data_IF_932907830740
#
_entry.id   IF_932907830740
#
_cell.length_a   1.000
_cell.length_b   1.000
_cell.length_c   1.000
_cell.angle_alpha   90.00
_cell.angle_beta   90.00
_cell.angle_gamma   90.00
#
_symmetry.space_group_name_H-M   'P 1'
#
loop_
_entity.id
_entity.type
_entity.pdbx_description
1 polymer ?
#
# COMPACT_ATOMS: atom_id res chain seq x y z
N UNK A 1 64.18 30.52 -14.85
CA UNK A 1 63.78 31.44 -13.77
C UNK A 1 63.75 30.36 -12.83
N UNK A 2 63.43 28.88 -12.90
CA UNK A 2 63.42 28.19 -11.70
C UNK A 2 64.89 28.10 -10.95
N UNK A 3 65.81 28.18 -11.21
CA UNK A 3 66.72 28.48 -11.12
C UNK A 3 67.14 29.32 -9.77
N UNK A 4 67.06 30.10 -10.17
CA UNK A 4 66.69 31.93 -9.72
C UNK A 4 66.09 31.60 -8.22
N UNK A 5 64.83 31.42 -8.68
CA UNK A 5 63.60 31.06 -7.48
C UNK A 5 64.39 30.22 -6.41
N UNK A 6 64.69 28.70 -6.76
CA UNK A 6 65.92 28.27 -5.68
C UNK A 6 66.69 28.68 -4.92
N UNK A 7 68.00 29.83 -5.87
CA UNK A 7 68.79 30.09 -4.87
C UNK A 7 68.28 31.24 -4.17
N UNK A 8 67.19 31.75 -4.20
CA UNK A 8 66.43 32.90 -3.35
C UNK A 8 65.75 32.18 -2.24
N UNK A 9 65.06 31.12 -2.27
CA UNK A 9 64.75 30.25 -1.42
C UNK A 9 65.51 29.78 0.06
N UNK A 10 66.92 29.20 -0.88
CA UNK A 10 67.59 28.50 0.46
C UNK A 10 68.86 29.90 0.65
N UNK A 11 69.32 30.92 -0.18
CA UNK A 11 69.80 32.14 0.54
C UNK A 11 69.12 33.43 1.31
N UNK A 12 67.69 33.30 1.46
CA UNK A 12 67.03 34.38 2.13
C UNK A 12 66.14 34.12 3.01
N UNK A 13 66.13 34.09 3.93
CA UNK A 13 65.13 33.98 5.13
C UNK A 13 64.12 34.35 4.95
N UNK A 14 64.14 35.72 4.41
CA UNK A 14 62.44 36.65 4.63
C UNK A 14 61.56 36.24 3.40
N UNK A 15 62.34 36.01 2.85
CA UNK A 15 61.46 35.02 1.23
C UNK A 15 61.07 33.80 1.34
N UNK A 16 61.51 32.99 2.29
CA UNK A 16 61.27 31.80 3.14
C UNK A 16 59.80 31.91 3.59
N UNK A 17 60.06 32.87 4.61
CA UNK A 17 58.87 33.39 5.57
C UNK A 17 57.70 33.86 5.10
N UNK A 18 57.75 34.43 3.90
CA UNK A 18 56.50 35.03 2.89
C UNK A 18 56.36 34.17 1.59
N UNK A 19 56.96 33.15 1.36
CA UNK A 19 56.57 31.91 0.75
C UNK A 19 55.33 31.08 1.46
N UNK A 20 55.95 30.83 2.87
CA UNK A 20 55.35 29.85 4.10
C UNK A 20 54.33 30.81 4.34
N UNK A 21 54.32 32.25 4.37
CA UNK A 21 52.56 32.55 4.54
C UNK A 21 51.62 32.21 3.54
N UNK A 22 52.39 32.69 2.55
CA UNK A 22 51.47 32.22 1.32
C UNK A 22 51.30 30.96 1.20
N UNK A 23 51.60 30.42 1.38
CA UNK A 23 51.02 29.11 1.39
C UNK A 23 50.09 28.45 2.94
N UNK A 24 49.95 29.04 4.04
CA UNK A 24 49.26 28.84 5.00
C UNK A 24 48.03 29.62 4.63
N UNK A 25 47.86 31.22 3.86
CA UNK A 25 46.97 31.73 3.08
C UNK A 25 45.90 31.31 2.75
N UNK A 26 46.17 30.53 1.66
CA UNK A 26 45.43 29.32 0.91
C UNK A 26 45.08 28.29 1.49
N UNK A 27 44.89 27.85 2.69
CA UNK A 27 44.97 26.59 3.46
C UNK A 27 43.25 26.88 3.44
N UNK A 28 43.17 28.02 4.23
CA UNK A 28 41.53 28.10 4.84
C UNK A 28 40.59 28.90 4.05
N UNK A 29 40.52 28.38 2.79
CA UNK A 29 38.84 28.84 2.29
C UNK A 29 38.74 27.47 1.65
N UNK A 30 39.42 26.22 1.78
CA UNK A 30 38.42 24.92 1.25
C UNK A 30 37.81 24.21 2.57
N UNK A 31 37.25 24.47 3.20
CA UNK A 31 36.11 23.48 4.24
C UNK A 31 34.73 24.79 4.48
N UNK A 32 34.30 24.93 3.68
CA UNK A 32 32.53 25.36 4.18
C UNK A 32 32.00 24.58 3.32
N UNK A 33 32.16 23.02 4.62
CA UNK A 33 30.71 22.13 4.21
C UNK A 33 29.55 23.07 3.66
N UNK A 34 29.10 22.90 2.95
CA UNK A 34 27.65 23.21 3.13
C UNK A 34 26.90 22.69 4.20
N UNK A 35 27.02 23.04 5.24
CA UNK A 35 25.62 23.14 6.63
C UNK A 35 24.81 23.48 5.64
N UNK A 36 23.62 23.10 5.51
CA UNK A 36 22.23 23.31 4.39
C UNK A 36 21.63 24.23 5.66
N UNK A 37 22.11 24.85 6.20
CA UNK A 37 21.50 25.46 7.16
C UNK A 37 20.10 26.22 7.21
N UNK A 38 19.48 24.98 7.77
CA UNK A 38 17.98 25.42 7.75
C UNK A 38 16.94 25.97 8.37
N UNK A 39 18.34 26.96 9.12
CA UNK A 39 17.54 27.78 10.28
C UNK A 39 17.38 29.27 9.47
N UNK A 40 17.47 29.52 8.12
CA UNK A 40 17.10 30.76 7.80
C UNK A 40 16.19 31.10 6.85
N UNK A 41 15.68 29.57 6.48
CA UNK A 41 14.11 29.92 5.33
C UNK A 41 13.08 29.63 6.53
N UNK A 42 12.05 30.76 7.19
CA UNK A 42 10.90 29.80 7.97
C UNK A 42 9.62 29.07 7.35
N UNK A 43 9.29 29.29 6.32
CA UNK A 43 8.76 28.69 5.72
C UNK A 43 9.35 26.80 5.29
N UNK A 44 10.58 26.83 5.05
CA UNK A 44 10.83 25.25 4.94
C UNK A 44 11.04 24.65 6.25
N UNK A 45 11.11 25.12 7.43
CA UNK A 45 10.38 24.66 9.09
C UNK A 45 9.06 24.17 9.24
N UNK A 46 8.66 25.32 8.67
CA UNK A 46 7.07 25.01 8.85
C UNK A 46 6.82 23.67 7.86
N UNK A 47 7.40 23.96 6.43
CA UNK A 47 7.06 22.86 5.57
C UNK A 47 7.57 21.12 6.49
N UNK A 48 9.04 21.75 7.04
CA UNK A 48 9.59 19.93 7.19
C UNK A 48 8.30 19.88 8.43
N UNK A 49 8.25 20.72 9.27
CA UNK A 49 7.23 20.22 10.55
C UNK A 49 5.66 19.75 10.34
N UNK A 50 5.28 20.19 9.05
CA UNK A 50 4.10 19.66 8.42
C UNK A 50 4.20 18.52 7.89
N UNK A 51 5.07 18.10 6.95
CA UNK A 51 5.86 16.74 6.18
C UNK A 51 5.63 15.69 7.95
N UNK A 52 6.43 15.92 8.41
CA UNK A 52 6.71 15.26 10.23
C UNK A 52 5.58 14.95 10.56
N UNK A 53 4.14 15.77 10.98
CA UNK A 53 3.13 15.34 11.29
C UNK A 53 2.18 14.69 10.24
N UNK A 54 2.73 14.83 9.31
CA UNK A 54 1.45 14.21 8.38
C UNK A 54 2.16 12.73 8.12
N UNK A 55 3.64 12.73 8.07
CA UNK A 55 4.14 11.28 8.38
C UNK A 55 3.33 10.44 9.15
N UNK A 56 3.90 10.91 10.20
CA UNK A 56 3.08 10.65 11.72
C UNK A 56 1.77 10.10 11.76
N UNK A 57 0.97 10.79 11.12
CA UNK A 57 -0.32 10.72 10.56
C UNK A 57 -0.69 9.47 10.04
N UNK A 58 -0.24 9.58 8.88
CA UNK A 58 -0.18 8.56 8.12
C UNK A 58 -0.05 7.11 8.86
N UNK A 59 1.24 7.25 9.23
CA UNK A 59 2.11 6.32 9.51
C UNK A 59 0.75 5.58 11.39
N UNK A 60 0.55 6.58 11.82
CA UNK A 60 -0.51 5.95 13.16
C UNK A 60 -1.64 5.45 12.10
N UNK A 61 -2.25 6.12 10.94
CA UNK A 61 -3.72 5.73 10.95
C UNK A 61 -3.35 4.30 9.91
N UNK A 62 -2.32 4.39 9.17
CA UNK A 62 -2.08 2.89 8.70
C UNK A 62 -1.78 1.76 9.97
N UNK A 63 -1.31 2.41 11.04
CA UNK A 63 -1.57 0.89 12.02
C UNK A 63 -2.57 0.80 12.85
N UNK A 64 -3.86 1.78 12.40
CA UNK A 64 -4.98 1.71 13.32
C UNK A 64 -5.97 1.15 12.01
N UNK A 65 -5.62 1.18 10.97
CA UNK A 65 -6.40 0.35 9.69
C UNK A 65 -5.54 -1.54 10.12
N UNK A 66 -4.74 -1.58 10.39
CA UNK A 66 -4.12 -2.98 10.33
C UNK A 66 -4.33 -3.47 12.03
N UNK A 67 -4.99 -3.05 12.45
CA UNK A 67 -5.72 -3.38 14.05
C UNK A 67 -6.95 -4.17 13.45
N UNK A 68 -7.26 -5.49 13.94
CA UNK A 68 -8.66 -6.20 13.00
C UNK A 68 -8.21 -6.61 11.60
N UNK A 69 -7.61 -6.68 11.46
CA UNK A 69 -6.92 -7.55 9.71
C UNK A 69 -7.20 -8.95 10.04
N UNK A 70 -7.70 -9.29 9.45
CA UNK A 70 -7.92 -11.27 9.19
C UNK A 70 -6.54 -11.28 9.55
N UNK A 71 -6.00 -12.53 10.41
CA UNK A 71 -5.05 -13.35 9.87
C UNK A 71 -4.86 -14.25 8.48
N UNK A 72 -3.35 -14.66 8.23
CA UNK A 72 -3.68 -15.71 6.73
C UNK A 72 -4.76 -16.75 7.52
N UNK A 73 -4.06 -17.04 8.48
CA UNK A 73 -5.17 -18.58 9.05
C UNK A 73 -5.99 -18.19 9.26
N UNK A 74 -7.26 -17.13 9.71
CA UNK A 74 -8.28 -17.16 9.19
C UNK A 74 -9.28 -16.72 8.00
N UNK A 75 -8.13 -16.76 6.60
CA UNK A 75 -8.63 -17.11 5.35
C UNK A 75 -8.40 -17.94 4.81
N UNK A 76 -7.53 -18.84 5.10
CA UNK A 76 -7.58 -20.80 5.16
C UNK A 76 -8.65 -21.52 5.57
N UNK A 77 -8.91 -20.87 7.12
CA UNK A 77 -10.44 -21.26 7.75
C UNK A 77 -11.19 -20.68 7.66
N UNK A 78 -12.14 -19.74 6.73
CA UNK A 78 -13.49 -19.45 7.16
C UNK A 78 -14.45 -20.15 7.76
N UNK A 79 -15.06 -19.40 8.83
CA UNK A 79 -15.92 -19.60 9.70
C UNK A 79 -16.94 -19.83 8.83
N UNK A 80 -17.67 -20.74 7.91
CA UNK A 80 -18.38 -20.63 7.26
C UNK A 80 -20.02 -21.21 8.27
N UNK A 81 -21.28 -20.60 7.78
CA UNK A 81 -21.72 -21.00 8.94
C UNK A 81 -22.71 -22.49 8.51
N UNK A 82 -22.21 -23.22 8.79
CA UNK A 82 -22.91 -24.91 8.68
C UNK A 82 -24.31 -25.15 9.01
N UNK A 83 -24.71 -25.08 7.98
CA UNK A 83 -26.07 -25.74 7.66
C UNK A 83 -26.52 -26.67 8.97
N UNK A 84 -27.20 -26.65 10.38
CA UNK A 84 -27.54 -27.65 11.26
C UNK A 84 -28.67 -28.89 10.19
N UNK A 85 -28.15 -30.15 9.99
CA UNK A 85 -29.28 -31.06 10.04
C UNK A 85 -30.13 -31.61 11.04
N UNK A 86 -31.63 -31.56 10.91
CA UNK A 86 -32.16 -32.53 11.33
C UNK A 86 -32.47 -34.02 10.75
N UNK A 87 -32.03 -34.75 11.51
CA UNK A 87 -31.77 -36.28 11.14
C UNK A 87 -32.81 -37.33 12.32
N UNK A 88 -33.80 -38.04 11.08
CA UNK A 88 -34.35 -38.93 12.12
C UNK A 88 -33.33 -40.27 12.27
N UNK A 89 -33.71 -40.88 13.14
CA UNK A 89 -33.37 -42.22 13.68
C UNK A 89 -32.74 -43.05 13.21
N UNK A 90 -33.49 -43.17 11.93
CA UNK A 90 -32.76 -44.52 10.78
C UNK A 90 -32.14 -43.55 9.66
N UNK A 91 -31.29 -42.10 10.38
CA UNK A 91 -30.47 -41.68 9.28
C UNK A 91 -30.84 -40.70 8.16
N UNK A 92 -32.38 -40.92 8.08
CA UNK A 92 -32.89 -39.38 6.61
C UNK A 92 -32.79 -38.06 7.34
N UNK A 93 -32.54 -37.13 6.87
CA UNK A 93 -32.39 -36.23 6.51
C UNK A 93 -33.78 -35.62 6.76
N UNK A 94 -34.24 -35.21 7.57
CA UNK A 94 -35.48 -34.81 7.97
C UNK A 94 -36.07 -32.86 7.66
N UNK A 95 -34.59 -32.16 8.07
CA UNK A 95 -34.83 -30.73 7.60
C UNK A 95 -33.26 -29.89 7.93
N UNK A 96 -33.30 -28.82 7.17
CA UNK A 96 -31.72 -28.07 7.12
C UNK A 96 -32.42 -26.41 7.73
N UNK A 97 -31.65 -26.15 8.68
CA UNK A 97 -31.56 -25.00 9.32
C UNK A 97 -30.36 -24.55 9.10
N UNK A 98 -30.31 -23.48 8.19
CA UNK A 98 -29.36 -22.77 7.73
C UNK A 98 -29.34 -21.26 7.43
N UNK A 99 -28.44 -20.15 7.79
CA UNK A 99 -28.60 -19.07 7.92
C UNK A 99 -28.64 -18.96 6.28
N UNK A 100 -27.60 -19.12 5.62
CA UNK A 100 -27.43 -19.28 4.35
C UNK A 100 -27.50 -20.22 3.72
N UNK A 101 -28.14 -20.84 2.84
CA UNK A 101 -28.06 -22.28 2.07
C UNK A 101 -26.96 -22.23 0.86
N UNK A 102 -25.82 -22.57 1.24
CA UNK A 102 -24.86 -22.62 0.25
C UNK A 102 -24.46 -24.27 0.21
N UNK A 103 -24.17 -24.77 -1.07
CA UNK A 103 -23.33 -26.56 -1.34
C UNK A 103 -22.16 -25.65 -1.93
N UNK A 104 -21.22 -26.72 -1.69
CA UNK A 104 -19.80 -26.81 -2.05
C UNK A 104 -19.78 -27.33 -3.62
N UNK A 105 -19.64 -25.89 -4.51
CA UNK A 105 -19.43 -26.73 -5.82
C UNK A 105 -17.62 -26.64 -6.33
N UNK A 106 -16.99 -27.70 -6.85
CA UNK A 106 -15.88 -27.72 -7.31
C UNK A 106 -15.68 -26.71 -8.42
N UNK A 107 -14.94 -25.84 -8.86
CA UNK A 107 -14.89 -24.44 -9.56
C UNK A 107 -15.17 -25.10 -11.11
N UNK A 108 -14.20 -26.49 -11.52
CA UNK A 108 -14.36 -27.07 -12.83
C UNK A 108 -15.87 -27.69 -12.99
N UNK A 109 -16.64 -27.69 -12.21
CA UNK A 109 -18.49 -28.15 -12.36
C UNK A 109 -18.71 -26.76 -12.32
N UNK A 110 -18.76 -25.49 -12.59
CA UNK A 110 -18.91 -24.39 -12.97
C UNK A 110 -18.89 -24.10 -14.60
N UNK A 111 -19.88 -23.59 -14.98
CA UNK A 111 -19.63 -23.36 -16.41
C UNK A 111 -19.29 -22.38 -16.69
N UNK A 112 -17.73 -22.26 -17.39
CA UNK A 112 -16.92 -21.40 -18.00
C UNK A 112 -17.89 -19.96 -18.31
N UNK A 113 -19.00 -20.09 -18.94
CA UNK A 113 -19.66 -19.20 -19.44
C UNK A 113 -20.24 -18.44 -17.87
N UNK A 114 -20.54 -19.32 -16.82
CA UNK A 114 -20.72 -18.30 -15.48
C UNK A 114 -19.72 -17.52 -14.63
N UNK A 115 -18.35 -18.06 -15.37
CA UNK A 115 -17.33 -17.73 -14.34
C UNK A 115 -17.23 -15.93 -15.39
N UNK A 116 -17.32 -16.50 -16.63
CA UNK A 116 -16.69 -15.49 -17.35
C UNK A 116 -17.79 -13.89 -17.45
N UNK A 117 -19.59 -14.25 -16.78
CA UNK A 117 -19.82 -13.49 -17.02
C UNK A 117 -20.29 -12.38 -15.74
N UNK A 118 -19.66 -13.27 -14.64
CA UNK A 118 -19.06 -12.99 -13.50
C UNK A 118 -17.89 -11.64 -13.57
N UNK A 119 -16.95 -12.28 -14.44
CA UNK A 119 -16.40 -11.31 -14.70
C UNK A 119 -16.26 -9.84 -15.52
N UNK A 120 -16.96 -10.51 -16.29
CA UNK A 120 -17.37 -9.38 -17.36
C UNK A 120 -18.09 -8.00 -16.60
N UNK A 121 -18.91 -8.49 -15.86
CA UNK A 121 -20.33 -7.97 -14.81
C UNK A 121 -19.37 -7.18 -13.76
N UNK A 122 -18.98 -7.57 -12.83
CA UNK A 122 -18.44 -7.41 -11.54
C UNK A 122 -16.87 -6.82 -11.69
N UNK A 123 -16.02 -7.98 -11.96
CA UNK A 123 -14.55 -6.81 -12.74
C UNK A 123 -13.94 -7.21 -13.63
N UNK A 124 -14.25 -6.83 -15.23
CA UNK A 124 -13.59 -6.60 -16.24
C UNK A 124 -12.54 -6.96 -16.90
N UNK A 125 -11.49 -5.99 -15.22
CA UNK A 125 -9.94 -6.27 -15.43
C UNK A 125 -9.71 -7.22 -14.46
N UNK A 126 -10.27 -8.00 -13.94
CA UNK A 126 -9.88 -9.46 -12.59
C UNK A 126 -8.40 -10.00 -12.97
N UNK A 127 -8.12 -9.98 -13.86
CA UNK A 127 -6.60 -10.22 -13.85
C UNK A 127 -5.22 -9.53 -14.32
N UNK A 128 -5.76 -7.97 -14.48
CA UNK A 128 -4.96 -7.50 -14.79
C UNK A 128 -4.71 -6.68 -12.99
N UNK A 129 -5.13 -6.89 -12.52
CA UNK A 129 -4.79 -6.01 -11.10
C UNK A 129 -4.33 -7.04 -10.19
N UNK A 130 -3.88 -6.36 -9.05
CA UNK A 130 -3.43 -7.07 -7.79
C UNK A 130 -4.21 -6.76 -6.57
N UNK A 131 -5.72 -6.85 -6.52
CA UNK A 131 -6.82 -7.21 -5.54
C UNK A 131 -7.62 -5.52 -5.88
N UNK A 132 -6.93 -4.61 -6.39
CA UNK A 132 -7.51 -3.36 -6.28
C UNK A 132 -6.91 -2.93 -8.27
N UNK A 133 -8.16 -2.02 -8.44
CA UNK A 133 -8.51 -1.56 -10.01
C UNK A 133 -8.05 -0.29 -9.87
N UNK A 134 -6.87 -0.21 -9.65
CA UNK A 134 -6.82 1.71 -9.64
C UNK A 134 -7.29 2.49 -10.96
N UNK A 135 -7.39 2.05 -12.23
CA UNK A 135 -8.04 2.16 -13.26
C UNK A 135 -9.31 2.46 -13.39
N UNK A 136 -10.19 1.37 -12.63
CA UNK A 136 -11.36 1.57 -12.53
C UNK A 136 -11.76 2.89 -11.09
N UNK A 137 -11.12 2.62 -10.33
CA UNK A 137 -11.64 4.12 -9.74
C UNK A 137 -11.42 4.94 -10.11
N UNK A 138 -10.35 5.31 -10.84
CA UNK A 138 -9.91 6.23 -11.67
C UNK A 138 -11.06 6.79 -12.57
N UNK A 139 -11.42 5.96 -13.45
CA UNK A 139 -12.68 6.01 -14.03
C UNK A 139 -14.09 5.86 -13.51
N UNK A 140 -14.20 5.44 -12.63
CA UNK A 140 -15.43 5.73 -11.37
C UNK A 140 -15.57 7.04 -10.71
N UNK A 141 -14.41 7.37 -10.23
CA UNK A 141 -14.47 8.86 -10.29
C UNK A 141 -14.41 9.93 -11.16
N UNK A 142 -13.91 9.60 -12.57
CA UNK A 142 -14.44 11.04 -13.45
C UNK A 142 -15.35 10.81 -14.48
N UNK A 143 -16.50 9.43 -13.96
CA UNK A 143 -17.80 9.26 -14.33
C UNK A 143 -19.04 9.91 -13.28
N UNK A 144 -18.30 9.80 -11.92
CA UNK A 144 -19.43 10.81 -11.02
C UNK A 144 -18.76 12.23 -11.31
N UNK A 145 -18.07 12.70 -11.44
CA UNK A 145 -17.42 14.31 -11.73
C UNK A 145 -18.38 14.81 -13.48
N UNK A 146 -18.10 14.10 -14.29
CA UNK A 146 -18.70 14.33 -15.22
C UNK A 146 -20.11 14.20 -15.69
N UNK A 147 -20.56 12.69 -14.89
CA UNK A 147 -22.49 13.02 -15.65
C UNK A 147 -23.20 12.62 -14.08
N UNK A 148 -22.67 12.71 -13.05
CA UNK A 148 -22.98 12.28 -12.15
C UNK A 148 -23.73 10.79 -11.74
N UNK A 149 -22.97 9.93 -12.75
CA UNK A 149 -23.85 8.50 -12.43
C UNK A 149 -22.39 7.86 -11.61
N UNK A 150 -23.53 7.34 -10.09
CA UNK A 150 -21.84 6.56 -9.42
C UNK A 150 -22.24 4.94 -10.40
N UNK A 151 -20.53 4.90 -10.48
CA UNK A 151 -20.22 3.03 -11.07
C UNK A 151 -19.56 2.77 -9.67
N UNK A 152 -19.71 1.31 -9.73
CA UNK A 152 -19.11 0.47 -8.92
C UNK A 152 -17.62 0.26 -9.06
N UNK A 153 -16.54 0.34 -8.08
CA UNK A 153 -15.33 0.25 -8.56
C UNK A 153 -14.70 -0.72 -7.57
N UNK A 154 -15.69 -1.49 -7.39
CA UNK A 154 -14.92 -2.27 -6.42
C UNK A 154 -14.57 -3.93 -6.75
N UNK A 155 -13.55 -4.36 -6.93
CA UNK A 155 -12.72 -5.85 -7.48
C UNK A 155 -13.58 -6.97 -6.79
N UNK A 156 -13.66 -8.39 -7.28
CA UNK A 156 -14.22 -8.94 -7.00
C UNK A 156 -13.33 -9.71 -5.22
N UNK A 157 -11.88 -9.55 -5.91
CA UNK A 157 -10.91 -9.64 -4.39
C UNK A 157 -11.38 -8.71 -3.38
N UNK A 158 -12.23 -7.93 -3.15
CA UNK A 158 -13.08 -6.73 -2.36
C UNK A 158 -13.71 -7.10 -1.44
N UNK A 159 -14.61 -7.70 -3.13
CA UNK A 159 -16.37 -8.44 -2.42
C UNK A 159 -15.69 -9.91 -1.78
N UNK A 160 -15.00 -10.80 -2.02
CA UNK A 160 -14.17 -12.06 -1.43
C UNK A 160 -14.07 -11.53 0.06
N UNK A 161 -13.12 -10.65 0.26
CA UNK A 161 -12.83 -9.81 1.70
C UNK A 161 -13.48 -9.47 2.09
N UNK A 162 -14.63 -8.84 1.86
CA UNK A 162 -15.70 -8.44 2.44
C UNK A 162 -16.85 -9.41 3.47
N UNK A 163 -17.04 -10.52 2.42
CA UNK A 163 -18.21 -11.64 2.67
C UNK A 163 -17.27 -12.39 3.07
N UNK A 164 -16.09 -12.68 3.78
CA UNK A 164 -15.36 -13.69 4.12
C UNK A 164 -15.41 -13.46 5.75
N UNK A 165 -15.03 -11.95 5.63
CA UNK A 165 -14.43 -11.29 6.87
C UNK A 165 -15.77 -10.38 7.54
N UNK A 166 -16.36 -11.59 8.29
CA UNK A 166 -17.57 -10.60 8.94
C UNK A 166 -17.09 -9.76 10.16
N UNK A 167 -15.94 -9.70 10.76
CA UNK A 167 -15.65 -8.62 11.45
C UNK A 167 -15.07 -6.84 10.64
N UNK A 168 -14.97 -7.02 9.54
CA UNK A 168 -14.86 -5.81 8.43
C UNK A 168 -16.00 -5.16 8.80
N UNK A 169 -16.99 -5.32 9.10
CA UNK A 169 -18.13 -4.76 9.32
C UNK A 169 -19.19 -4.49 8.18
N UNK A 170 -20.72 -4.69 8.69
CA UNK A 170 -21.47 -3.91 7.34
C UNK A 170 -21.45 -2.77 7.20
N UNK A 171 -21.42 -1.80 7.98
CA UNK A 171 -21.45 -0.31 8.12
C UNK A 171 -20.83 0.14 6.67
N UNK A 172 -21.52 1.34 6.46
CA UNK A 172 -20.62 1.78 5.00
C UNK A 172 -19.51 2.88 5.88
N UNK A 173 -18.31 2.51 6.04
CA UNK A 173 -17.13 3.54 6.38
C UNK A 173 -16.36 3.44 5.38
N UNK A 174 -15.36 4.84 5.49
CA UNK A 174 -13.88 4.94 4.61
C UNK A 174 -13.14 3.95 4.94
N UNK A 175 -12.93 3.49 6.77
CA UNK A 175 -12.14 2.44 6.85
C UNK A 175 -12.30 1.46 7.08
N UNK A 176 -13.88 0.74 6.62
CA UNK A 176 -14.05 -0.63 6.19
C UNK A 176 -13.37 -0.54 4.81
N UNK A 177 -13.57 0.56 3.70
CA UNK A 177 -13.44 0.29 2.30
C UNK A 177 -11.72 0.42 2.20
N UNK A 178 -10.91 1.17 2.95
CA UNK A 178 -9.69 1.29 3.38
C UNK A 178 -9.48 -0.68 3.84
N UNK A 179 -10.00 -1.12 4.95
CA UNK A 179 -9.68 -2.09 5.13
C UNK A 179 -10.21 -3.85 4.31
N UNK A 180 -11.14 -3.58 3.46
CA UNK A 180 -11.58 -4.73 2.64
C UNK A 180 -10.06 -4.01 1.13
N UNK A 181 -9.74 -3.05 0.89
CA UNK A 181 -8.65 -2.83 -0.14
C UNK A 181 -7.26 -3.74 0.48
N UNK A 182 -7.38 -3.62 1.76
CA UNK A 182 -5.72 -4.06 2.21
C UNK A 182 -5.80 -5.58 2.52
N UNK A 183 -7.09 -6.31 2.74
CA UNK A 183 -7.31 -7.30 2.57
C UNK A 183 -7.90 -8.48 1.55
N UNK A 184 -8.06 -7.26 0.18
CA UNK A 184 -8.00 -7.99 -0.98
C UNK A 184 -6.89 -7.84 -1.63
N UNK A 185 -6.01 -7.22 -1.69
CA UNK A 185 -4.47 -7.20 -1.89
C UNK A 185 -3.52 -8.16 -0.98
N UNK A 186 -3.78 -8.74 0.22
CA UNK A 186 -3.02 -9.94 1.39
C UNK A 186 -4.00 -11.61 0.44
N UNK A 187 -4.93 -11.53 0.13
CA UNK A 187 -5.75 -12.29 -0.95
C UNK A 187 -4.82 -12.94 -1.81
N UNK A 188 -4.46 -11.53 -2.93
CA UNK A 188 -4.07 -11.92 -3.82
C UNK A 188 -2.57 -12.08 -3.97
N UNK A 189 -2.14 -11.39 -2.74
CA UNK A 189 -0.49 -12.15 -2.52
C UNK A 189 -0.44 -13.48 -2.29
N UNK A 190 -1.32 -14.14 -1.93
CA UNK A 190 -1.63 -15.87 -1.12
C UNK A 190 -1.97 -17.27 -1.52
N UNK A 191 -3.25 -16.34 -2.54
CA UNK A 191 -4.10 -16.88 -3.85
C UNK A 191 -3.59 -16.89 -5.43
N UNK A 192 -3.92 -17.55 -5.77
CA UNK A 192 -4.07 -17.62 -7.64
C UNK A 192 -5.55 -17.27 -7.80
N UNK A 193 -5.35 -16.22 -9.01
CA UNK A 193 -6.99 -16.00 -9.66
C UNK A 193 -8.01 -16.81 -9.75
N UNK A 194 -7.49 -18.25 -10.22
CA UNK A 194 -8.53 -18.84 -10.01
C UNK A 194 -9.18 -19.96 -8.94
N UNK A 195 -8.27 -19.73 -7.49
CA UNK A 195 -8.74 -19.67 -6.34
C UNK A 195 -9.84 -18.86 -5.64
N UNK A 196 -9.17 -17.48 -6.16
CA UNK A 196 -9.99 -16.27 -5.69
C UNK A 196 -11.76 -16.42 -6.34
N UNK A 197 -11.74 -16.66 -7.39
CA UNK A 197 -13.27 -17.29 -8.55
C UNK A 197 -13.88 -18.20 -7.40
#
# INVERSE_FOLDING_TARGET
>A
DYENDMDRYFNDPEYRRQKANQQNGNGDEESKSSSFDSNQNPLLKWIAIAAGVLTIGLTGFGLYLMQGLPSIEDLENPQTAVASELVSRDGVVLDRYYTENRTYVPIEEISPHAIDALIATEDHRFYNHWGIDIQGIFAAIYQIVTTGDIRGASTISQQLARNLYKKIGREFSLIRKFREMITAIKIEQNYTKREII
#
